data_IF_374053622816
#
_entry.id   IF_374053622816
#
_cell.length_a   1.000
_cell.length_b   1.000
_cell.length_c   1.000
_cell.angle_alpha   90.00
_cell.angle_beta   90.00
_cell.angle_gamma   90.00
#
_symmetry.space_group_name_H-M   'P 1'
#
loop_
_entity.id
_entity.type
_entity.pdbx_description
1 polymer ?
#
# COMPACT_ATOMS: atom_id res chain seq x y z
N UNK A 1 -5.40 9.73 -3.04
CA UNK A 1 -4.04 9.51 -4.22
C UNK A 1 -3.98 8.00 -3.68
N UNK A 2 -3.63 7.92 -2.53
CA UNK A 2 -3.43 6.39 -2.52
C UNK A 2 -3.66 5.28 -2.84
N UNK A 3 -5.27 5.73 -2.20
CA UNK A 3 -6.46 4.62 -2.64
C UNK A 3 -6.33 4.02 -3.88
N UNK A 4 -6.53 5.16 -5.48
CA UNK A 4 -6.22 5.06 -6.51
C UNK A 4 -4.84 4.59 -7.10
N UNK A 5 -3.66 4.91 -6.25
CA UNK A 5 -2.51 4.08 -6.81
C UNK A 5 -2.58 2.56 -6.56
N UNK A 6 -2.95 2.70 -5.30
CA UNK A 6 -2.59 0.85 -4.47
C UNK A 6 -3.87 0.03 -5.41
N UNK A 7 -5.20 0.61 -6.12
CA UNK A 7 -6.12 0.02 -6.30
C UNK A 7 -5.81 -0.06 -8.04
N UNK A 8 -4.88 0.80 -8.48
CA UNK A 8 -4.22 0.92 -10.44
C UNK A 8 -3.45 -0.10 -10.54
N UNK A 9 -2.52 -0.20 -9.06
CA UNK A 9 -1.61 -1.50 -8.88
C UNK A 9 -1.67 -2.91 -8.87
N UNK A 10 -2.69 -3.20 -7.65
CA UNK A 10 -3.36 -4.28 -7.94
C UNK A 10 -4.29 -5.09 -8.86
N UNK A 11 -4.78 -3.88 -9.65
CA UNK A 11 -5.34 -4.17 -10.92
C UNK A 11 -4.46 -4.96 -11.71
N UNK A 12 -3.28 -3.98 -12.18
CA UNK A 12 -2.32 -4.61 -13.12
C UNK A 12 -1.80 -5.64 -12.63
N UNK A 13 -1.81 -6.13 -11.58
CA UNK A 13 -1.15 -7.21 -11.74
C UNK A 13 -1.72 -8.63 -11.03
N UNK A 14 -3.47 -8.56 -11.43
CA UNK A 14 -4.69 -9.08 -11.28
C UNK A 14 -5.04 -9.61 -9.90
N UNK A 15 -4.42 -8.43 -9.51
CA UNK A 15 -4.96 -9.50 -7.87
C UNK A 15 -6.77 -7.95 -7.17
N UNK A 16 -7.26 -9.12 -7.31
CA UNK A 16 -8.71 -9.11 -6.91
C UNK A 16 -8.65 -8.47 -4.98
N UNK A 17 -9.31 -7.04 -5.27
CA UNK A 17 -8.56 -6.40 -3.77
C UNK A 17 -10.04 -5.15 -4.12
N UNK A 18 -10.70 -5.36 -2.65
CA UNK A 18 -11.12 -3.63 -2.50
C UNK A 18 -10.35 -2.35 -1.30
N UNK A 19 -10.06 -1.50 -2.51
CA UNK A 19 -9.32 -0.50 -1.60
C UNK A 19 -9.88 0.69 -1.47
N UNK A 20 -10.24 1.30 0.14
CA UNK A 20 -10.87 2.34 0.34
C UNK A 20 -9.85 2.91 1.41
N UNK A 21 -10.10 3.96 1.21
CA UNK A 21 -9.70 5.32 2.07
C UNK A 21 -10.85 5.67 3.01
N UNK A 22 -10.27 6.04 4.28
CA UNK A 22 -11.13 7.36 5.01
C UNK A 22 -9.91 8.35 6.01
N UNK A 23 -10.45 9.27 6.64
CA UNK A 23 -9.79 10.45 7.53
C UNK A 23 -10.54 10.48 8.82
N UNK A 24 -9.64 11.08 9.16
CA UNK A 24 -10.39 11.18 10.77
C UNK A 24 -11.24 12.68 11.04
N UNK A 25 -11.49 13.14 10.45
CA UNK A 25 -12.33 14.56 9.95
C UNK A 25 -13.20 15.06 9.01
N UNK A 26 -13.10 14.60 8.51
CA UNK A 26 -13.92 14.54 6.84
C UNK A 26 -14.77 13.44 6.62
N UNK A 27 -15.91 14.14 5.90
CA UNK A 27 -16.92 12.67 5.89
C UNK A 27 -17.90 13.62 4.81
N UNK A 28 -18.02 13.12 3.06
CA UNK A 28 -18.61 13.55 1.81
C UNK A 28 -17.67 14.80 1.09
N UNK A 29 -16.38 14.55 1.43
CA UNK A 29 -15.80 15.65 0.37
C UNK A 29 -15.25 15.67 -0.51
N UNK A 30 -15.36 16.36 -1.50
CA UNK A 30 -14.33 15.77 -2.69
C UNK A 30 -13.26 15.95 -2.76
N UNK A 31 -12.52 15.10 -3.96
CA UNK A 31 -11.02 14.84 -3.56
C UNK A 31 -10.42 16.61 -4.04
N UNK A 32 -9.30 17.46 -3.48
CA UNK A 32 -8.77 18.44 -3.55
C UNK A 32 -8.58 18.35 -5.33
N UNK A 33 -8.69 19.85 -6.17
CA UNK A 33 -8.13 19.59 -7.17
C UNK A 33 -7.13 19.14 -7.82
N UNK A 34 -6.08 19.62 -7.23
CA UNK A 34 -4.68 19.16 -7.31
C UNK A 34 -4.38 18.12 -7.04
N UNK A 35 -4.97 16.89 -6.45
CA UNK A 35 -5.15 15.74 -6.10
C UNK A 35 -5.52 15.51 -7.55
N UNK A 36 -6.77 15.74 -7.56
CA UNK A 36 -7.63 15.16 -8.84
C UNK A 36 -6.73 15.75 -10.41
N UNK A 37 -5.96 16.24 -10.19
CA UNK A 37 -5.22 16.74 -11.37
C UNK A 37 -4.31 15.83 -11.23
N UNK A 38 -3.41 15.58 -10.26
CA UNK A 38 -2.10 14.57 -10.57
C UNK A 38 -2.57 13.24 -10.37
N UNK A 39 -4.14 12.91 -10.40
CA UNK A 39 -3.99 11.06 -10.73
C UNK A 39 -4.54 11.22 -11.78
N UNK A 40 -4.95 12.34 -12.62
CA UNK A 40 -5.39 12.05 -14.18
C UNK A 40 -4.19 12.20 -15.00
N UNK A 41 -3.14 13.45 -14.46
CA UNK A 41 -1.54 12.44 -15.20
C UNK A 41 -1.03 10.97 -15.58
N UNK A 42 -1.79 10.29 -14.61
CA UNK A 42 -2.05 8.78 -14.02
C UNK A 42 -2.59 8.23 -14.77
N UNK A 43 -3.61 8.71 -15.65
CA UNK A 43 -4.85 7.95 -15.80
C UNK A 43 -5.58 7.31 -15.26
N UNK A 44 -5.46 8.17 -13.41
CA UNK A 44 -6.35 7.55 -12.55
C UNK A 44 -7.61 8.37 -12.30
N UNK A 45 -8.76 8.54 -12.37
CA UNK A 45 -9.84 9.05 -11.64
C UNK A 45 -9.97 9.42 -10.48
N UNK A 46 -10.19 10.54 -9.84
CA UNK A 46 -10.78 11.19 -8.80
C UNK A 46 -11.92 11.70 -8.39
N UNK A 47 -12.54 11.92 -9.97
CA UNK A 47 -13.76 12.96 -9.89
C UNK A 47 -15.23 12.29 -8.98
N UNK A 48 -15.31 11.05 -8.69
CA UNK A 48 -16.61 10.35 -7.98
C UNK A 48 -16.04 10.23 -6.37
N UNK A 49 -14.87 10.70 -6.27
CA UNK A 49 -13.96 10.53 -5.18
C UNK A 49 -15.18 11.27 -3.48
N UNK A 50 -15.65 10.91 -2.82
CA UNK A 50 -16.03 10.95 -1.59
C UNK A 50 -15.30 10.45 -0.28
N UNK A 51 -15.04 11.91 0.38
CA UNK A 51 -14.02 11.50 1.43
C UNK A 51 -15.36 10.78 2.48
N UNK A 52 -14.47 9.62 3.67
CA UNK A 52 -15.79 9.05 4.65
C UNK A 52 -14.55 8.85 6.14
N UNK A 53 -15.60 9.44 7.16
CA UNK A 53 -14.89 9.03 8.82
C UNK A 53 -13.83 7.93 8.44
N UNK A 54 -13.07 7.11 9.31
CA UNK A 54 -12.68 6.15 9.67
C UNK A 54 -13.69 5.84 10.66
N UNK A 55 -13.92 4.45 10.76
CA UNK A 55 -14.73 3.84 11.52
C UNK A 55 -14.23 2.24 12.14
N UNK A 56 -14.70 1.77 13.51
CA UNK A 56 -14.44 0.86 13.78
C UNK A 56 -15.02 -0.72 12.84
N UNK A 57 -15.88 -0.86 12.27
CA UNK A 57 -16.27 -1.15 11.26
C UNK A 57 -15.43 -1.38 9.93
N UNK A 58 -15.22 0.03 9.71
CA UNK A 58 -13.76 0.11 8.02
C UNK A 58 -12.45 -0.69 8.87
N UNK A 59 -12.02 -0.45 10.15
CA UNK A 59 -10.73 -1.34 10.30
C UNK A 59 -10.82 -2.62 10.47
N UNK A 60 -12.47 -3.22 11.16
CA UNK A 60 -12.32 -4.21 11.56
C UNK A 60 -12.58 -5.48 10.10
N UNK A 61 -13.33 -4.83 8.95
CA UNK A 61 -13.20 -5.40 7.76
C UNK A 61 -12.00 -5.34 6.87
N UNK A 62 -10.64 -4.63 7.37
CA UNK A 62 -9.35 -4.09 6.57
C UNK A 62 -8.49 -5.67 6.96
N UNK A 63 -7.92 -6.21 6.29
CA UNK A 63 -6.76 -6.71 5.62
C UNK A 63 -5.59 -6.41 6.00
N UNK A 64 -5.50 -4.95 5.79
CA UNK A 64 -4.39 -4.04 5.97
C UNK A 64 -4.98 -2.51 6.08
N UNK A 65 -4.02 -1.57 6.87
CA UNK A 65 -4.36 -0.44 6.84
C UNK A 65 -3.08 0.29 6.70
N UNK A 66 -3.55 1.14 6.30
CA UNK A 66 -2.21 2.24 5.79
C UNK A 66 -2.49 3.41 5.77
N UNK A 67 -1.47 4.27 7.20
CA UNK A 67 -1.05 5.47 7.14
C UNK A 67 -0.70 6.37 6.41
N UNK A 68 -0.96 7.52 6.65
CA UNK A 68 -0.14 8.35 5.71
C UNK A 68 0.90 9.14 6.81
N UNK A 69 0.01 9.09 7.99
CA UNK A 69 1.36 9.55 9.22
C UNK A 69 1.00 8.96 9.94
N UNK A 70 1.86 8.40 11.64
CA UNK A 70 1.98 7.74 12.68
C UNK A 70 0.60 7.87 13.38
N UNK A 71 -0.12 9.20 13.32
CA UNK A 71 -1.42 9.67 13.87
C UNK A 71 -2.18 9.04 13.35
N UNK A 72 -2.47 8.62 12.06
CA UNK A 72 -3.16 7.46 11.42
C UNK A 72 -3.04 6.07 12.24
N UNK A 73 -2.24 5.61 12.30
CA UNK A 73 -1.87 4.56 13.04
C UNK A 73 -2.04 4.42 13.91
N UNK A 74 -2.37 5.47 15.55
CA UNK A 74 -2.32 5.77 16.32
C UNK A 74 -3.41 5.42 17.03
N UNK A 75 -4.66 6.34 15.79
CA UNK A 75 -5.98 6.37 16.05
C UNK A 75 -6.92 5.70 15.40
N UNK A 76 -6.46 4.41 14.41
CA UNK A 76 -6.59 3.68 14.57
C UNK A 76 -6.33 2.09 14.78
N UNK A 77 -5.57 2.17 16.07
CA UNK A 77 -5.61 1.39 16.87
C UNK A 77 -5.98 1.76 18.31
N UNK A 78 -6.06 2.73 18.34
CA UNK A 78 -7.18 3.29 19.55
C UNK A 78 -8.73 3.15 19.24
N UNK A 79 -9.08 3.25 17.99
CA UNK A 79 -10.51 2.85 17.73
C UNK A 79 -10.62 1.35 17.51
N UNK A 80 -9.68 0.56 17.60
CA UNK A 80 -9.34 -0.95 16.95
C UNK A 80 -7.92 -1.23 17.89
N UNK A 81 -8.05 -1.85 18.55
CA UNK A 81 -6.48 -2.08 18.89
C UNK A 81 -6.14 -3.94 18.04
N UNK A 82 -7.24 -4.71 17.92
CA UNK A 82 -6.88 -5.58 17.19
C UNK A 82 -6.28 -5.07 15.63
N UNK A 83 -6.38 -4.17 14.96
CA UNK A 83 -5.65 -3.96 14.00
C UNK A 83 -4.03 -3.49 14.29
N UNK A 84 -3.21 -3.46 15.16
CA UNK A 84 -2.28 -3.15 15.40
C UNK A 84 -1.02 -3.83 14.62
N UNK A 85 -1.21 -5.53 14.31
CA UNK A 85 -0.71 -6.22 13.88
C UNK A 85 -0.46 -5.71 12.36
N UNK A 86 -1.80 -5.32 11.68
CA UNK A 86 -1.91 -5.16 10.61
C UNK A 86 -1.89 -3.49 9.98
N UNK A 87 -1.54 -2.74 10.40
CA UNK A 87 -1.50 -1.23 10.55
C UNK A 87 -0.42 -0.69 10.83
N UNK A 88 -0.07 -0.35 9.45
CA UNK A 88 1.05 0.61 8.91
C UNK A 88 0.88 2.22 8.82
N UNK A 89 2.26 2.81 8.50
CA UNK A 89 2.91 3.80 8.35
C UNK A 89 2.71 3.48 6.24
N UNK A 90 2.58 4.28 5.30
CA UNK A 90 3.10 3.44 4.11
C UNK A 90 4.32 3.44 4.18
N UNK A 91 5.14 4.39 4.50
CA UNK A 91 6.70 4.26 4.50
C UNK A 91 7.08 3.05 5.29
N UNK A 92 6.70 2.99 6.70
CA UNK A 92 7.18 2.03 7.17
C UNK A 92 6.66 0.54 6.53
N UNK A 93 5.90 0.14 6.19
CA UNK A 93 5.60 -0.63 5.53
C UNK A 93 6.16 -1.16 4.36
N UNK A 94 6.59 0.02 3.08
CA UNK A 94 7.38 -0.34 2.74
C UNK A 94 9.17 -0.49 2.46
N UNK A 95 9.41 0.30 3.47
CA UNK A 95 10.61 0.01 4.44
C UNK A 95 10.77 -1.72 4.60
N UNK A 96 9.53 -1.78 6.01
CA UNK A 96 9.95 -3.37 6.65
C UNK A 96 9.40 -4.37 5.65
N UNK A 97 8.78 -3.72 4.63
CA UNK A 97 8.53 -4.95 3.32
C UNK A 97 10.37 -5.32 2.77
N UNK A 98 10.58 -4.32 2.49
CA UNK A 98 11.68 -4.53 1.66
C UNK A 98 13.32 -5.20 2.12
N UNK A 99 12.91 -4.94 3.66
CA UNK A 99 14.08 -5.47 4.56
C UNK A 99 13.55 -7.21 4.39
N UNK A 100 12.44 -7.43 4.47
CA UNK A 100 11.94 -8.73 4.64
C UNK A 100 12.13 -9.73 2.96
N UNK A 101 11.95 -8.86 2.43
CA UNK A 101 11.77 -9.47 0.82
C UNK A 101 10.48 -10.03 0.43
N UNK A 102 10.53 -10.57 -0.91
CA UNK A 102 8.71 -10.36 -0.99
C UNK A 102 8.33 -12.02 -0.22
N UNK A 103 6.78 -11.72 -0.02
CA UNK A 103 6.23 -12.56 0.43
C UNK A 103 6.02 -13.81 -0.18
N UNK A 104 6.58 -15.04 0.63
CA UNK A 104 6.27 -16.51 0.03
C UNK A 104 4.52 -16.69 -0.76
N UNK A 105 4.78 -17.60 -1.66
CA UNK A 105 3.16 -17.73 -2.02
C UNK A 105 2.02 -18.81 -0.81
N UNK A 106 2.84 -19.34 -0.27
CA UNK A 106 2.69 -19.74 0.62
C UNK A 106 1.91 -19.42 2.07
N UNK A 107 2.62 -18.39 2.63
CA UNK A 107 1.86 -17.65 3.54
C UNK A 107 0.98 -16.48 3.39
N UNK A 108 0.09 -16.77 4.08
CA UNK A 108 -0.99 -15.83 4.21
C UNK A 108 -0.65 -14.54 4.33
N UNK A 109 -1.49 -13.36 3.67
CA UNK A 109 -0.96 -12.00 3.80
C UNK A 109 -1.32 -11.64 5.23
N UNK A 110 -1.83 -11.92 5.79
CA UNK A 110 -1.85 -11.52 7.23
C UNK A 110 -0.85 -12.04 8.62
N UNK A 111 -0.35 -13.45 8.34
CA UNK A 111 0.89 -13.84 8.93
C UNK A 111 2.55 -13.47 8.56
N UNK A 112 2.31 -13.02 6.97
CA UNK A 112 3.41 -12.14 6.94
C UNK A 112 3.07 -10.66 7.65
N UNK A 113 2.21 -10.04 7.40
CA UNK A 113 1.64 -8.95 8.12
C UNK A 113 2.16 -8.54 9.36
N UNK A 114 2.01 -9.78 10.54
CA UNK A 114 1.98 -10.10 11.72
C UNK A 114 3.42 -10.53 11.92
N UNK A 115 4.67 -10.94 11.04
CA UNK A 115 6.10 -11.08 11.16
C UNK A 115 6.92 -9.68 10.97
N UNK A 116 6.12 -8.60 10.06
CA UNK A 116 6.39 -7.83 10.11
C UNK A 116 6.23 -6.65 11.16
N UNK A 117 5.51 -6.88 11.79
CA UNK A 117 4.81 -6.04 12.84
C UNK A 117 5.65 -6.60 13.81
N UNK A 118 6.20 -8.06 14.53
CA UNK A 118 7.01 -8.71 15.43
C UNK A 118 7.59 -7.70 15.84
N UNK A 119 8.48 -7.12 16.08
CA UNK A 119 9.18 -6.43 16.33
C UNK A 119 9.26 -4.79 16.89
N UNK A 120 7.40 -4.62 16.51
CA UNK A 120 6.94 -3.33 17.11
C UNK A 120 7.03 -3.20 18.25
N UNK A 121 6.99 -2.24 19.09
CA UNK A 121 6.60 -1.73 20.19
C UNK A 121 5.62 -0.57 20.09
N UNK A 122 4.69 -0.50 21.38
CA UNK A 122 3.44 0.67 21.39
C UNK A 122 4.35 2.06 21.18
N UNK A 123 5.90 2.13 21.63
CA UNK A 123 6.62 3.07 21.84
C UNK A 123 7.13 3.50 20.76
N UNK A 124 6.80 2.74 19.40
CA UNK A 124 7.47 3.27 17.97
C UNK A 124 6.46 4.33 17.20
N UNK A 125 4.78 4.07 17.81
CA UNK A 125 4.43 4.97 17.52
C UNK A 125 3.47 6.16 18.18
N UNK A 126 4.96 6.28 19.10
CA UNK A 126 4.30 7.67 20.13
C UNK A 126 6.14 8.59 19.70
N UNK A 127 5.59 9.90 20.02
CA UNK A 127 6.43 10.46 19.19
C UNK A 127 5.97 11.37 18.36
N UNK A 128 7.09 12.13 17.87
CA UNK A 128 7.24 13.46 16.94
C UNK A 128 7.95 12.79 15.70
N UNK A 129 8.57 11.81 15.56
CA UNK A 129 9.47 11.79 14.62
C UNK A 129 9.02 11.42 13.17
N UNK A 130 8.83 12.54 12.49
CA UNK A 130 8.17 12.29 10.68
C UNK A 130 8.97 11.00 9.93
N UNK A 131 9.79 10.67 10.32
CA UNK A 131 10.40 9.89 9.38
C UNK A 131 9.63 8.73 8.80
N UNK A 132 8.53 8.30 9.33
CA UNK A 132 7.49 7.85 8.38
C UNK A 132 6.52 8.60 7.83
N UNK A 133 6.21 9.96 8.06
CA UNK A 133 5.23 10.18 7.76
C UNK A 133 4.99 10.99 6.35
N UNK A 134 4.44 10.76 5.76
CA UNK A 134 4.36 11.52 4.30
C UNK A 134 3.87 12.88 4.28
N UNK A 135 4.43 14.00 3.92
CA UNK A 135 4.25 15.32 4.20
C UNK A 135 2.33 15.38 2.86
N UNK A 136 1.59 16.09 4.06
CA UNK A 136 0.72 16.24 3.32
C UNK A 136 0.77 17.34 2.19
N UNK A 137 0.46 17.52 0.81
CA UNK A 137 0.42 18.49 0.42
C UNK A 137 -1.19 19.30 -0.15
N UNK A 138 -1.62 19.26 0.79
CA UNK A 138 -2.81 20.13 1.37
C UNK A 138 -2.24 21.83 1.19
N UNK A 139 -3.22 22.70 0.74
CA UNK A 139 -2.74 23.93 1.21
C UNK A 139 -1.15 24.64 -0.23
N UNK A 140 -0.59 23.55 -0.51
CA UNK A 140 0.31 23.62 -1.85
C UNK A 140 -0.11 23.65 -3.23
N UNK A 141 0.63 24.25 -3.96
CA UNK A 141 1.18 24.16 -5.40
C UNK A 141 0.87 22.84 -6.12
N UNK A 142 0.12 22.63 -7.11
CA UNK A 142 0.15 21.62 -8.09
C UNK A 142 1.28 20.73 -8.00
N UNK A 143 2.40 21.76 -8.75
CA UNK A 143 3.89 20.81 -8.74
C UNK A 143 4.13 19.73 -7.43
N UNK A 144 3.69 20.29 -6.47
CA UNK A 144 4.26 19.75 -4.79
C UNK A 144 3.08 18.28 -4.98
N UNK A 145 1.92 18.66 -5.34
CA UNK A 145 1.02 17.47 -5.21
C UNK A 145 1.58 16.50 -6.36
N UNK A 146 2.33 16.63 -7.45
CA UNK A 146 2.88 15.70 -8.56
C UNK A 146 3.71 15.40 -7.86
N UNK A 147 4.39 16.03 -6.91
CA UNK A 147 6.27 14.90 -6.81
C UNK A 147 5.48 13.88 -5.01
N UNK A 148 4.49 14.46 -4.71
CA UNK A 148 3.85 13.61 -3.73
C UNK A 148 3.63 12.68 -4.43
N UNK A 149 2.81 12.87 -5.76
CA UNK A 149 2.09 11.39 -6.20
C UNK A 149 3.05 10.82 -6.86
N UNK A 150 3.99 11.24 -7.05
CA UNK A 150 5.41 10.21 -7.27
C UNK A 150 6.03 9.80 -6.41
N UNK A 151 6.02 10.18 -5.05
CA UNK A 151 6.78 9.13 -4.11
C UNK A 151 5.47 8.21 -3.71
N UNK A 152 4.29 8.47 -3.58
CA UNK A 152 3.27 7.47 -3.77
C UNK A 152 3.39 6.79 -4.43
N UNK A 153 3.14 6.64 -5.42
CA UNK A 153 3.47 5.68 -6.54
C UNK A 153 4.98 4.61 -6.45
N UNK A 154 6.00 5.07 -6.21
CA UNK A 154 6.72 4.31 -5.93
C UNK A 154 6.84 3.96 -4.24
N UNK A 155 6.00 4.34 -3.87
CA UNK A 155 6.01 3.39 -1.94
C UNK A 155 4.72 2.25 -2.23
N UNK A 156 4.12 2.43 -2.75
CA UNK A 156 2.96 1.95 -3.46
C UNK A 156 3.36 0.17 -4.07
N UNK A 157 3.98 1.13 -5.01
CA UNK A 157 4.72 -0.02 -5.77
C UNK A 157 5.57 -1.17 -4.94
N UNK A 158 6.64 -0.91 -4.35
CA UNK A 158 7.49 -1.14 -3.41
C UNK A 158 6.43 -2.39 -2.77
N UNK A 159 5.38 -1.51 -1.78
CA UNK A 159 4.34 -2.21 -1.28
C UNK A 159 3.67 -3.38 -1.74
N UNK A 160 3.06 -3.28 -2.69
CA UNK A 160 2.67 -4.56 -3.88
C UNK A 160 3.16 -5.31 -4.56
N UNK A 161 5.13 -4.89 -5.13
CA UNK A 161 5.78 -5.96 -5.21
C UNK A 161 6.16 -6.94 -4.29
N UNK A 162 5.80 -6.75 -3.13
CA UNK A 162 6.54 -7.82 -2.00
C UNK A 162 5.67 -8.20 -1.29
N UNK A 163 4.16 -7.96 -1.23
CA UNK A 163 2.94 -8.48 -0.58
C UNK A 163 1.97 -9.57 -1.56
N UNK A 164 2.03 -8.80 -3.00
CA UNK A 164 1.95 -9.64 -3.93
C UNK A 164 2.64 -9.63 -4.91
N UNK A 165 3.82 -10.68 -5.10
CA UNK A 165 5.30 -10.85 -5.93
C UNK A 165 4.02 -11.25 -7.11
N UNK A 166 4.97 -11.12 -8.63
CA UNK A 166 4.54 -11.53 -9.71
C UNK A 166 5.21 -13.28 -9.85
N UNK A 167 4.15 -14.39 -9.87
CA UNK A 167 4.20 -15.76 -9.88
C UNK A 167 5.65 -15.40 -10.51
N UNK A 168 6.52 -16.62 -11.02
CA UNK A 168 7.30 -16.93 -12.00
C UNK A 168 6.62 -17.33 -12.87
N UNK A 169 6.76 -16.80 -14.08
CA UNK A 169 6.16 -17.21 -15.69
C UNK A 169 6.67 -18.84 -15.89
N UNK A 170 5.64 -19.70 -15.21
CA UNK A 170 5.83 -21.19 -15.89
C UNK A 170 6.42 -21.62 -17.20
N UNK A 171 6.78 -20.29 -18.40
CA UNK A 171 7.56 -20.60 -19.48
C UNK A 171 8.61 -20.88 -19.30
N UNK A 172 9.13 -20.99 -18.56
CA UNK A 172 10.89 -21.53 -18.93
C UNK A 172 10.66 -23.02 -19.00
N UNK A 173 10.02 -24.09 -19.59
CA UNK A 173 10.12 -25.44 -20.51
C UNK A 173 11.83 -25.28 -21.06
N UNK A 174 12.67 -26.24 -20.56
CA UNK A 174 14.06 -26.39 -21.08
C UNK A 174 13.26 -27.29 -22.70
N UNK A 175 13.71 -26.81 -23.87
CA UNK A 175 13.63 -27.54 -25.18
C UNK A 175 14.78 -28.74 -24.69
N UNK A 176 14.94 -29.79 -24.21
CA UNK A 176 15.30 -30.87 -24.63
C UNK A 176 15.31 -31.26 -25.75
N UNK A 177 16.55 -31.12 -26.41
CA UNK A 177 16.78 -31.65 -28.39
C UNK A 177 17.77 -31.83 -28.13
N UNK A 178 17.97 -33.27 -27.44
CA UNK A 178 19.23 -34.33 -27.16
C UNK A 178 18.96 -34.74 -28.55
N UNK A 179 20.00 -34.25 -29.56
CA UNK A 179 19.99 -35.39 -31.08
C UNK A 179 20.95 -36.18 -30.94
N UNK A 180 20.37 -37.69 -31.15
CA UNK A 180 21.16 -38.58 -30.92
C UNK A 180 21.66 -38.90 -32.04
N UNK A 181 23.04 -38.65 -32.13
CA UNK A 181 23.71 -39.15 -33.30
C UNK A 181 24.61 -40.58 -33.21
N UNK A 182 23.83 -41.13 -33.55
CA UNK A 182 24.12 -42.70 -34.09
C UNK A 182 24.94 -42.84 -35.13
N UNK A 183 26.15 -42.86 -35.15
CA UNK A 183 26.88 -43.47 -36.67
C UNK A 183 27.33 -44.98 -36.18
N UNK A 184 26.57 -45.77 -37.39
CA UNK A 184 27.39 -46.82 -38.15
C UNK A 184 28.84 -47.64 -37.51
#
# INVERSE_FOLDING_TARGET
MVEALLAGELRRRGVEATVHSAGLLFDGRAADPHSVSAMADRELDLSGFASRKMTESLLRSADLVIGMERRHVREAAVALPEVWPRAFTLKELARRASAAGPRPDDVPVEDWLARLAADRTTTDHLGDDPSDDVPDPIGRSLRTFRRCAEDLERLVGVVVEHLWPASPSTDAVPSNDAVRSTTA
#
